data_IF_567256229175
#
_entry.id   IF_567256229175
#
_cell.length_a   1.000
_cell.length_b   1.000
_cell.length_c   1.000
_cell.angle_alpha   90.00
_cell.angle_beta   90.00
_cell.angle_gamma   90.00
#
_symmetry.space_group_name_H-M   'P 1'
#
loop_
_entity.id
_entity.type
_entity.pdbx_description
1 polymer ?
#
# COMPACT_ATOMS: atom_id res chain seq x y z
N UNK A 1 47.84 49.95 20.78
CA UNK A 1 46.72 50.02 19.50
C UNK A 1 46.78 49.28 18.68
N UNK A 2 47.99 49.26 18.29
CA UNK A 2 48.14 47.90 16.89
C UNK A 2 48.02 46.42 17.38
N UNK A 3 48.18 46.33 18.41
CA UNK A 3 47.99 44.92 19.17
C UNK A 3 46.58 44.32 19.30
N UNK A 4 45.43 45.36 19.51
CA UNK A 4 44.44 44.89 19.37
C UNK A 4 43.47 44.49 18.02
N UNK A 5 44.30 45.18 16.69
CA UNK A 5 43.92 45.04 15.59
C UNK A 5 43.67 43.94 15.21
N UNK A 6 45.07 43.33 16.02
CA UNK A 6 45.75 41.93 15.24
C UNK A 6 45.10 41.15 16.35
N UNK A 7 44.50 41.15 17.02
CA UNK A 7 43.80 40.19 18.22
C UNK A 7 42.17 40.08 17.67
N UNK A 8 41.43 41.18 17.28
CA UNK A 8 40.47 41.25 16.50
C UNK A 8 40.02 40.97 15.36
N UNK A 9 41.30 40.90 14.14
CA UNK A 9 41.38 40.26 13.01
C UNK A 9 41.32 38.68 13.31
N UNK A 10 41.36 37.87 14.08
CA UNK A 10 41.95 36.70 14.31
C UNK A 10 40.77 36.18 14.96
N UNK A 11 39.92 36.76 15.59
CA UNK A 11 38.50 36.01 15.86
C UNK A 11 37.53 36.27 14.49
N UNK A 12 37.97 37.35 13.33
CA UNK A 12 37.04 37.58 12.30
C UNK A 12 37.66 36.43 11.43
N UNK A 13 38.60 35.54 11.28
CA UNK A 13 38.91 34.44 10.48
C UNK A 13 38.45 33.14 11.20
N UNK A 14 37.72 33.24 12.62
CA UNK A 14 37.00 31.75 12.80
C UNK A 14 35.52 32.37 12.64
N UNK A 15 35.20 33.14 11.75
CA UNK A 15 33.76 33.84 10.82
C UNK A 15 33.72 33.19 9.55
N UNK A 16 34.43 31.70 9.10
CA UNK A 16 33.62 31.21 7.70
C UNK A 16 33.91 29.75 7.58
N UNK A 17 33.41 29.04 8.64
CA UNK A 17 32.80 27.88 8.37
C UNK A 17 31.29 28.00 8.69
N UNK A 18 30.50 29.11 8.38
CA UNK A 18 29.51 29.09 8.16
C UNK A 18 28.36 28.37 6.98
N UNK A 19 29.12 27.54 6.14
CA UNK A 19 28.19 26.58 5.41
C UNK A 19 28.14 25.39 6.08
N UNK A 20 28.32 25.21 7.71
CA UNK A 20 28.48 23.68 7.98
C UNK A 20 26.62 23.66 8.79
N UNK A 21 25.88 24.38 8.56
CA UNK A 21 24.35 24.37 8.63
C UNK A 21 23.64 24.48 7.92
N UNK A 22 24.01 23.84 6.57
CA UNK A 22 22.88 23.45 5.43
C UNK A 22 22.51 22.14 6.09
N UNK A 23 21.45 21.60 6.90
CA UNK A 23 21.29 20.47 7.51
C UNK A 23 20.07 20.27 7.08
N UNK A 24 20.11 20.01 5.42
CA UNK A 24 18.68 19.65 5.21
C UNK A 24 17.38 18.45 6.46
N UNK A 25 16.38 19.20 6.25
CA UNK A 25 15.50 18.31 6.88
C UNK A 25 15.11 16.73 6.14
N UNK A 26 16.36 16.18 6.30
CA UNK A 26 15.57 14.67 5.92
C UNK A 26 14.53 14.05 6.69
N UNK A 27 13.38 14.21 5.07
CA UNK A 27 12.34 13.42 5.18
C UNK A 27 12.82 11.91 5.65
N UNK A 28 12.03 11.24 7.12
CA UNK A 28 12.21 10.05 7.45
C UNK A 28 11.71 9.41 6.66
N UNK A 29 12.77 8.34 5.62
CA UNK A 29 12.42 7.28 4.85
C UNK A 29 11.64 6.36 5.28
N UNK A 30 10.69 5.60 4.34
CA UNK A 30 9.88 3.95 5.03
C UNK A 30 11.00 3.26 4.56
N UNK A 31 11.05 1.87 4.88
CA UNK A 31 11.55 0.47 4.36
C UNK A 31 10.90 0.24 2.72
N UNK A 32 12.09 0.29 1.70
CA UNK A 32 11.42 0.36 -0.03
C UNK A 32 11.25 1.69 -0.34
N UNK A 33 11.61 2.53 0.01
CA UNK A 33 11.33 4.48 -0.25
C UNK A 33 12.57 4.56 -0.91
N UNK A 34 12.38 5.26 -2.18
CA UNK A 34 13.21 5.91 -2.83
C UNK A 34 13.24 7.33 -2.68
N UNK A 35 14.45 7.90 -2.26
CA UNK A 35 14.88 9.42 -1.70
C UNK A 35 15.73 10.28 -2.24
N UNK A 36 15.58 11.56 -2.88
CA UNK A 36 16.54 12.19 -3.31
C UNK A 36 17.12 12.97 -2.31
N UNK A 37 18.80 13.46 -2.36
CA UNK A 37 19.42 13.72 -1.83
C UNK A 37 20.62 14.74 -2.45
N UNK A 38 20.18 15.79 -2.37
CA UNK A 38 21.14 17.11 -2.93
C UNK A 38 22.22 17.94 -2.35
N UNK A 39 23.01 18.19 -2.52
CA UNK A 39 24.06 19.45 -2.07
C UNK A 39 24.02 20.78 -3.61
N UNK A 40 24.10 21.90 -2.66
CA UNK A 40 24.43 23.17 -3.78
C UNK A 40 26.06 22.92 -4.14
N UNK A 41 25.62 23.33 -5.68
CA UNK A 41 26.98 22.66 -6.40
C UNK A 41 27.99 23.95 -6.43
N UNK A 42 29.30 23.57 -5.85
CA UNK A 42 30.58 24.39 -5.60
C UNK A 42 31.35 24.13 -7.37
N UNK A 43 31.33 25.38 -7.52
CA UNK A 43 31.90 25.41 -9.51
C UNK A 43 33.35 24.69 -9.16
N UNK A 44 33.71 23.55 -10.00
CA UNK A 44 34.98 22.33 -10.34
C UNK A 44 35.66 22.00 -8.72
N UNK A 45 33.75 21.50 -8.06
CA UNK A 45 34.54 20.63 -7.00
C UNK A 45 33.49 19.28 -7.63
N UNK A 46 34.21 18.05 -6.78
CA UNK A 46 33.55 16.91 -6.54
C UNK A 46 32.97 16.53 -5.52
N UNK A 47 31.93 15.42 -5.84
CA UNK A 47 30.99 15.17 -4.82
C UNK A 47 31.06 13.23 -4.50
N UNK A 48 31.20 12.87 -3.58
CA UNK A 48 30.82 11.37 -3.40
C UNK A 48 30.34 10.97 -2.22
N UNK A 49 29.44 10.12 -2.36
CA UNK A 49 28.55 9.78 -1.81
C UNK A 49 28.48 8.14 -1.15
N UNK A 50 28.36 8.37 0.27
CA UNK A 50 28.25 7.16 0.87
C UNK A 50 27.13 6.90 2.00
N UNK A 51 26.74 5.84 2.50
CA UNK A 51 25.75 5.67 3.87
C UNK A 51 26.37 4.66 4.49
N UNK A 52 26.38 5.22 6.14
CA UNK A 52 26.52 3.81 6.94
C UNK A 52 25.20 3.61 8.23
N UNK A 53 25.33 2.16 8.94
CA UNK A 53 24.41 2.13 9.47
C UNK A 53 24.94 2.29 11.02
N UNK A 54 24.26 2.51 12.10
CA UNK A 54 24.05 2.51 13.58
C UNK A 54 25.40 3.06 14.21
N UNK A 55 26.26 3.20 13.48
CA UNK A 55 27.73 4.01 13.49
C UNK A 55 27.82 4.99 12.34
N UNK A 56 28.68 5.77 12.00
CA UNK A 56 29.67 6.52 11.40
C UNK A 56 30.63 5.71 10.50
N UNK A 57 30.72 4.47 10.07
CA UNK A 57 31.61 3.39 9.69
C UNK A 57 30.89 2.71 8.72
N UNK A 58 30.08 1.95 10.09
CA UNK A 58 29.68 0.63 9.01
C UNK A 58 29.23 0.68 8.04
N UNK A 59 29.60 0.15 6.55
CA UNK A 59 28.57 0.58 5.58
C UNK A 59 27.25 -0.23 5.40
N UNK A 60 26.43 0.65 4.79
CA UNK A 60 24.80 0.01 5.04
C UNK A 60 24.45 -1.15 4.03
N UNK A 61 25.40 -0.98 3.22
CA UNK A 61 25.44 -2.02 2.18
C UNK A 61 24.10 -2.52 1.68
N UNK A 62 23.21 -3.44 1.39
CA UNK A 62 22.06 -3.76 0.87
C UNK A 62 21.04 -3.10 1.04
N UNK A 63 21.12 -2.50 2.58
CA UNK A 63 20.18 -1.65 3.10
C UNK A 63 20.00 -0.14 2.78
N UNK A 64 20.91 0.41 1.81
CA UNK A 64 20.72 1.55 1.01
C UNK A 64 21.47 1.51 -0.07
N UNK A 65 21.01 1.66 -1.43
CA UNK A 65 21.49 1.58 -2.99
C UNK A 65 21.18 2.55 -3.41
N UNK A 66 22.44 3.10 -3.58
CA UNK A 66 22.90 4.73 -4.26
C UNK A 66 22.61 4.91 -5.75
N UNK A 67 21.93 5.54 -6.48
CA UNK A 67 21.49 6.21 -8.26
C UNK A 67 23.22 6.06 -8.50
N UNK A 68 23.90 6.78 -7.83
CA UNK A 68 25.70 7.09 -8.02
C UNK A 68 25.69 7.41 -7.14
N UNK A 69 27.07 7.26 -7.15
CA UNK A 69 28.56 7.51 -5.69
C UNK A 69 28.97 8.83 -6.27
N UNK A 70 28.71 9.38 -7.10
CA UNK A 70 28.99 10.82 -7.74
C UNK A 70 27.95 11.83 -8.10
N UNK A 71 28.61 12.79 -7.88
CA UNK A 71 27.28 14.09 -8.53
C UNK A 71 27.01 14.53 -7.42
N UNK A 72 26.47 16.17 -7.44
CA UNK A 72 25.98 16.67 -6.42
C UNK A 72 24.70 16.62 -6.16
N UNK A 73 23.58 15.40 -6.30
CA UNK A 73 22.55 15.26 -6.48
C UNK A 73 22.13 13.46 -6.70
N UNK A 74 21.55 12.83 -5.91
CA UNK A 74 21.60 11.26 -5.91
C UNK A 74 20.17 11.01 -5.07
N UNK A 75 19.86 9.60 -5.57
CA UNK A 75 19.28 9.13 -5.43
C UNK A 75 19.62 7.92 -4.55
N UNK A 76 19.00 7.69 -3.50
CA UNK A 76 19.13 6.14 -2.33
C UNK A 76 17.43 5.73 -2.35
N UNK A 77 17.71 4.23 -2.52
CA UNK A 77 16.38 3.29 -2.81
C UNK A 77 16.90 2.53 -1.33
N UNK A 78 16.22 2.82 -0.03
CA UNK A 78 16.35 2.00 1.40
C UNK A 78 15.36 0.12 0.82
N UNK A 79 16.55 -0.42 1.73
CA UNK A 79 16.22 -1.96 1.65
C UNK A 79 14.93 -1.54 2.22
N UNK A 80 13.82 -3.18 2.15
CA UNK A 80 12.60 -3.33 2.51
C UNK A 80 12.60 -4.01 3.81
N UNK A 81 11.60 -3.89 4.53
CA UNK A 81 11.90 -4.73 5.48
C UNK A 81 11.84 -6.05 5.59
N UNK A 82 11.89 -7.08 6.32
CA UNK A 82 12.74 -6.88 7.90
C UNK A 82 14.02 -6.11 7.87
N UNK A 83 14.79 -5.89 6.54
CA UNK A 83 16.32 -5.95 6.77
C UNK A 83 16.34 -4.40 7.12
N UNK A 84 15.88 -2.93 6.37
CA UNK A 84 15.71 -2.17 7.21
C UNK A 84 14.60 -1.89 8.37
N UNK A 85 14.69 -2.30 9.09
CA UNK A 85 13.78 -2.11 10.44
C UNK A 85 13.31 -0.23 10.79
N UNK A 86 12.24 -0.23 11.21
CA UNK A 86 11.52 1.14 11.88
C UNK A 86 12.47 1.39 13.26
N UNK A 87 12.86 3.07 13.08
CA UNK A 87 13.79 3.46 14.17
C UNK A 87 15.31 3.09 13.79
N UNK A 88 15.25 2.66 12.76
CA UNK A 88 16.90 2.50 12.66
C UNK A 88 17.29 3.78 11.66
N UNK A 89 19.08 4.25 12.66
CA UNK A 89 19.52 5.35 12.20
C UNK A 89 20.53 4.73 11.36
N UNK A 90 20.19 5.63 10.05
CA UNK A 90 21.51 5.39 9.27
C UNK A 90 21.79 7.16 8.75
N UNK A 91 23.09 7.28 8.36
CA UNK A 91 23.97 8.49 8.11
C UNK A 91 24.26 8.35 6.71
N UNK A 92 23.42 9.62 6.25
CA UNK A 92 24.27 9.96 4.81
C UNK A 92 25.45 10.64 4.59
N UNK A 93 26.15 10.53 3.67
CA UNK A 93 27.27 11.10 3.75
C UNK A 93 27.49 12.19 2.29
N UNK A 94 28.40 13.04 2.39
CA UNK A 94 28.83 13.33 1.43
C UNK A 94 30.27 14.30 1.48
N UNK A 95 30.91 13.69 0.41
CA UNK A 95 32.96 14.19 0.76
C UNK A 95 32.77 15.46 -0.78
N UNK A 96 32.66 16.53 -0.40
CA UNK A 96 32.84 17.88 -1.45
C UNK A 96 34.71 17.84 -1.78
N UNK A 97 35.05 17.98 -2.57
CA UNK A 97 36.75 17.83 -2.85
C UNK A 97 36.54 19.32 -3.73
N UNK A 98 37.53 20.18 -3.62
CA UNK A 98 37.45 21.19 -4.72
C UNK A 98 38.91 20.90 -5.34
N UNK A 99 39.32 21.87 -6.83
CA UNK A 99 40.08 22.20 -7.50
C UNK A 99 41.22 21.92 -6.64
N UNK A 100 41.98 22.63 -5.90
CA UNK A 100 42.72 22.44 -4.93
C UNK A 100 42.97 20.72 -4.34
N UNK A 101 42.07 20.16 -3.72
CA UNK A 101 42.06 18.86 -3.25
C UNK A 101 41.61 18.86 -1.87
N UNK A 102 41.13 21.02 -1.49
CA UNK A 102 40.68 20.74 -0.06
C UNK A 102 39.73 19.77 -0.23
N UNK A 103 39.18 19.05 1.16
CA UNK A 103 38.00 18.17 1.36
C UNK A 103 36.98 19.04 2.70
N UNK A 104 36.11 18.84 2.44
CA UNK A 104 35.00 18.57 3.73
C UNK A 104 33.43 17.85 3.65
N UNK A 105 33.60 16.94 4.56
CA UNK A 105 32.58 15.79 4.71
C UNK A 105 31.40 16.61 5.48
N UNK A 106 30.18 16.61 5.02
CA UNK A 106 28.79 16.15 5.99
C UNK A 106 27.95 15.10 5.64
N UNK A 107 27.64 15.06 6.84
CA UNK A 107 26.64 13.78 7.48
C UNK A 107 25.00 14.06 7.65
N UNK A 108 24.06 13.33 7.10
CA UNK A 108 22.75 13.75 7.38
C UNK A 108 21.87 13.01 8.18
N UNK A 109 22.22 12.58 10.01
CA UNK A 109 21.10 11.30 10.16
C UNK A 109 19.90 11.55 9.74
N UNK A 110 19.77 10.13 9.43
CA UNK A 110 18.33 9.61 9.08
C UNK A 110 17.91 8.35 9.73
N UNK A 111 16.29 9.02 10.07
CA UNK A 111 15.98 7.56 11.13
C UNK A 111 14.65 7.40 10.17
N UNK A 112 14.75 5.38 10.03
CA UNK A 112 13.85 4.77 9.23
C UNK A 112 12.53 5.06 9.73
N UNK A 113 11.21 6.08 9.55
CA UNK A 113 9.76 5.79 9.84
C UNK A 113 9.05 4.76 9.32
N UNK A 114 7.84 4.84 9.54
CA UNK A 114 6.80 3.94 8.57
C UNK A 114 6.08 4.44 8.04
N UNK A 115 5.76 3.70 6.58
CA UNK A 115 5.03 4.15 5.33
C UNK A 115 3.78 5.35 5.98
N UNK A 116 3.72 6.10 5.28
CA UNK A 116 2.33 7.01 5.46
C UNK A 116 1.23 6.10 4.65
N UNK A 117 1.56 4.97 3.72
CA UNK A 117 0.98 3.94 2.79
C UNK A 117 0.27 3.06 3.68
N UNK A 118 -1.15 3.01 3.36
CA UNK A 118 -2.31 2.42 3.84
C UNK A 118 -3.07 1.79 3.25
N UNK A 119 -3.75 0.47 3.07
CA UNK A 119 -4.51 -0.26 2.05
C UNK A 119 -6.18 0.23 3.08
N UNK A 120 -7.01 0.52 2.40
CA UNK A 120 -8.98 0.04 2.98
C UNK A 120 -9.50 -0.85 2.35
N UNK A 121 -10.25 -1.73 2.44
CA UNK A 121 -11.58 -2.44 1.85
C UNK A 121 -12.97 -1.67 1.66
N UNK A 122 -13.69 -1.68 1.19
CA UNK A 122 -14.93 -1.23 1.38
C UNK A 122 -15.84 -2.10 0.23
N UNK A 123 -16.98 -2.25 0.71
CA UNK A 123 -17.91 -2.58 -0.17
C UNK A 123 -18.88 -1.45 -0.58
N UNK A 124 -19.12 -1.60 -2.18
CA UNK A 124 -19.38 -0.76 -2.72
C UNK A 124 -20.94 -0.03 -2.40
N UNK A 125 -21.85 -0.99 -1.85
CA UNK A 125 -22.93 -0.79 -1.16
C UNK A 125 -22.88 -1.55 0.27
N UNK A 126 -24.13 -0.96 1.21
CA UNK A 126 -24.34 -1.88 2.77
C UNK A 126 -25.46 -3.19 2.10
N UNK A 127 -25.68 -2.97 1.10
CA UNK A 127 -26.90 -3.92 0.72
C UNK A 127 -26.48 -4.61 -0.98
N UNK A 128 -26.92 -5.35 -1.91
CA UNK A 128 -26.51 -5.95 -3.06
C UNK A 128 -28.10 -6.75 -3.05
N UNK A 129 -28.59 -6.57 -4.83
CA UNK A 129 -29.45 -7.72 -4.54
C UNK A 129 -28.58 -8.72 -5.59
N UNK A 130 -29.65 -9.53 -6.01
CA UNK A 130 -29.62 -10.59 -7.00
C UNK A 130 -29.76 -9.88 -8.46
N UNK A 131 -29.07 -10.38 -9.22
CA UNK A 131 -29.14 -10.11 -10.58
C UNK A 131 -30.09 -10.09 -11.41
N UNK A 132 -30.88 -11.06 -11.02
CA UNK A 132 -31.85 -11.46 -11.86
C UNK A 132 -33.37 -11.94 -10.94
N UNK A 133 -34.09 -11.75 -11.82
CA UNK A 133 -35.46 -12.72 -10.85
C UNK A 133 -35.48 -14.12 -10.28
N UNK A 134 -36.28 -13.94 -9.32
CA UNK A 134 -36.53 -15.88 -8.99
C UNK A 134 -36.91 -16.53 -10.20
N UNK A 135 -36.68 -17.70 -10.58
CA UNK A 135 -37.25 -18.55 -11.64
C UNK A 135 -38.18 -19.24 -10.51
N UNK A 136 -39.34 -19.54 -10.64
CA UNK A 136 -40.52 -20.89 -10.11
C UNK A 136 -40.38 -21.69 -10.97
N UNK A 137 -39.93 -23.54 -10.74
CA UNK A 137 -40.55 -24.06 -11.29
C UNK A 137 -40.78 -25.17 -10.55
N UNK A 138 -42.01 -25.91 -10.89
CA UNK A 138 -42.47 -27.31 -11.00
C UNK A 138 -41.59 -28.29 -10.14
N UNK A 139 -41.73 -29.11 -9.14
CA UNK A 139 -40.89 -30.09 -8.98
C UNK A 139 -41.50 -31.52 -10.03
N UNK A 140 -40.80 -32.17 -10.81
CA UNK A 140 -41.30 -32.93 -11.85
C UNK A 140 -41.97 -34.05 -10.86
N UNK A 141 -41.39 -34.42 -9.99
CA UNK A 141 -41.67 -35.50 -9.13
C UNK A 141 -42.70 -35.48 -7.84
N UNK A 142 -43.12 -34.23 -7.66
CA UNK A 142 -44.06 -33.78 -6.77
C UNK A 142 -44.09 -32.11 -6.90
N UNK A 143 -46.07 -32.25 -7.82
CA UNK A 143 -46.50 -31.01 -8.12
C UNK A 143 -46.56 -30.29 -7.04
N UNK A 144 -46.66 -30.66 -6.09
CA UNK A 144 -46.41 -29.79 -4.52
C UNK A 144 -45.75 -28.74 -4.12
N UNK A 145 -44.47 -29.24 -4.70
CA UNK A 145 -43.24 -28.27 -4.67
C UNK A 145 -42.91 -27.46 -5.50
N UNK A 146 -42.84 -26.34 -5.18
CA UNK A 146 -42.11 -25.26 -6.32
C UNK A 146 -40.75 -25.14 -5.95
N UNK A 147 -40.00 -25.37 -6.64
CA UNK A 147 -38.37 -25.09 -6.26
C UNK A 147 -38.08 -23.38 -7.30
N UNK A 148 -37.08 -23.03 -5.99
CA UNK A 148 -36.98 -21.64 -6.61
C UNK A 148 -35.53 -21.73 -7.06
N UNK A 149 -35.24 -20.67 -8.11
CA UNK A 149 -33.82 -21.00 -8.65
C UNK A 149 -33.74 -19.22 -8.50
N UNK A 150 -32.27 -18.89 -7.94
CA UNK A 150 -32.16 -17.57 -6.82
C UNK A 150 -31.18 -16.94 -8.21
N UNK A 151 -30.55 -17.86 -9.03
CA UNK A 151 -29.57 -16.98 -10.03
C UNK A 151 -28.42 -16.61 -9.37
N UNK A 152 -27.91 -15.95 -9.92
CA UNK A 152 -26.57 -15.15 -9.28
C UNK A 152 -26.65 -13.85 -9.14
N UNK A 153 -25.13 -13.35 -7.95
CA UNK A 153 -25.16 -11.95 -7.24
C UNK A 153 -24.25 -11.24 -7.72
N UNK A 154 -23.85 -9.95 -8.43
CA UNK A 154 -22.73 -9.48 -8.62
C UNK A 154 -22.53 -8.65 -7.45
N UNK A 155 -21.50 -9.10 -6.69
CA UNK A 155 -20.60 -8.02 -5.43
C UNK A 155 -19.62 -7.38 -6.00
N UNK A 156 -19.95 -5.98 -5.75
CA UNK A 156 -18.45 -4.89 -5.69
C UNK A 156 -17.76 -4.47 -4.69
N UNK A 157 -16.53 -4.71 -4.11
CA UNK A 157 -15.67 -4.39 -3.37
C UNK A 157 -14.43 -3.66 -3.93
N UNK A 158 -14.23 -1.83 -3.27
CA UNK A 158 -13.12 -1.12 -3.75
C UNK A 158 -11.92 -1.22 -2.74
N UNK A 159 -10.94 -1.32 -2.96
CA UNK A 159 -9.54 -1.75 -2.41
C UNK A 159 -9.08 -0.38 -2.75
N UNK A 160 -8.75 0.80 -1.78
CA UNK A 160 -7.88 2.29 -1.59
C UNK A 160 -6.67 2.63 -1.45
N UNK A 161 -5.51 2.81 -2.15
CA UNK A 161 -4.28 2.83 -1.07
C UNK A 161 -4.58 4.28 -0.72
N UNK A 162 -4.40 4.58 0.00
CA UNK A 162 -3.82 6.08 0.61
C UNK A 162 -2.13 6.21 0.95
N UNK A 163 -1.43 7.24 1.01
CA UNK A 163 -0.30 7.44 1.20
C UNK A 163 0.82 7.13 0.12
N UNK A 164 0.15 6.84 -1.29
CA UNK A 164 1.23 6.57 -1.96
C UNK A 164 1.64 7.69 -3.02
N UNK A 165 2.85 8.20 -2.90
CA UNK A 165 3.27 9.55 -3.55
C UNK A 165 3.75 9.27 -5.20
N UNK A 166 3.99 10.24 -5.93
CA UNK A 166 4.72 9.81 -7.26
C UNK A 166 5.32 8.92 -7.23
N UNK A 167 6.58 8.67 -6.38
CA UNK A 167 7.17 7.49 -6.35
C UNK A 167 7.04 6.21 -6.51
N UNK A 168 5.76 5.75 -6.69
CA UNK A 168 5.42 4.69 -6.48
C UNK A 168 4.83 4.59 -7.91
N UNK A 169 4.64 3.18 -8.70
CA UNK A 169 4.32 2.60 -9.61
C UNK A 169 3.17 1.74 -9.51
N UNK A 170 2.48 1.92 -7.90
CA UNK A 170 1.33 0.47 -8.12
C UNK A 170 1.99 -0.26 -6.81
N UNK A 171 0.80 -1.01 -6.30
CA UNK A 171 1.09 -1.68 -4.61
C UNK A 171 0.21 -3.06 -5.46
N UNK A 172 0.27 -3.92 -4.15
CA UNK A 172 -0.31 -5.25 -4.25
C UNK A 172 -0.80 -5.58 -3.03
N UNK A 173 -1.42 -6.91 -2.22
CA UNK A 173 -1.85 -7.10 -1.55
C UNK A 173 -2.46 -8.65 -1.52
N UNK A 174 -2.61 -9.37 -0.75
CA UNK A 174 -3.37 -10.62 -0.70
C UNK A 174 -4.57 -10.53 -1.06
N UNK A 175 -5.42 -11.33 -1.56
CA UNK A 175 -6.86 -11.77 -1.35
C UNK A 175 -7.28 -12.96 -1.41
N UNK A 176 -8.10 -13.23 0.00
CA UNK A 176 -8.79 -14.22 0.28
C UNK A 176 -9.89 -14.42 0.10
N UNK A 177 -10.61 -16.26 -0.51
CA UNK A 177 -11.39 -16.42 -0.87
C UNK A 177 -12.47 -15.69 -0.70
N UNK A 178 -13.68 -15.06 -1.50
CA UNK A 178 -15.18 -14.57 -0.94
C UNK A 178 -15.67 -15.66 0.46
N UNK A 179 -16.09 -15.25 1.52
CA UNK A 179 -16.61 -15.94 2.23
C UNK A 179 -18.10 -15.80 1.99
N UNK A 180 -18.61 -16.71 1.99
CA UNK A 180 -19.95 -17.30 1.46
C UNK A 180 -20.16 -18.37 2.44
N UNK A 181 -21.63 -18.51 2.54
CA UNK A 181 -22.60 -20.13 3.45
C UNK A 181 -22.05 -20.93 2.10
N UNK A 182 -22.15 -22.11 2.79
CA UNK A 182 -21.82 -23.69 2.00
C UNK A 182 -23.57 -23.52 0.87
N UNK A 183 -22.41 -24.03 -0.23
CA UNK A 183 -23.62 -24.24 -1.41
C UNK A 183 -23.62 -22.97 -2.23
N UNK A 184 -22.82 -21.62 -2.09
CA UNK A 184 -22.41 -20.61 -2.92
C UNK A 184 -21.03 -21.13 -3.67
N UNK A 185 -20.68 -20.60 -4.61
CA UNK A 185 -19.69 -20.46 -5.74
C UNK A 185 -19.53 -19.28 -5.34
N UNK A 186 -18.24 -19.04 -5.83
CA UNK A 186 -17.75 -17.02 -6.33
C UNK A 186 -16.68 -17.63 -7.09
N UNK A 187 -16.42 -16.20 -8.60
CA UNK A 187 -15.48 -16.17 -9.45
C UNK A 187 -15.36 -14.79 -9.11
N UNK A 188 -13.95 -13.91 -9.45
CA UNK A 188 -13.75 -13.00 -9.03
C UNK A 188 -13.33 -12.32 -10.14
N UNK A 189 -13.31 -11.26 -10.58
CA UNK A 189 -12.55 -10.31 -11.44
C UNK A 189 -11.93 -9.28 -11.14
N UNK A 190 -11.33 -8.55 -11.39
CA UNK A 190 -10.93 -7.12 -11.54
C UNK A 190 -10.75 -6.10 -12.41
N UNK A 191 -11.09 -4.42 -12.11
CA UNK A 191 -10.31 -2.92 -12.81
C UNK A 191 -9.34 -3.44 -13.36
N UNK A 192 -9.48 -3.14 -14.92
CA UNK A 192 -8.40 -2.92 -15.90
C UNK A 192 -6.69 -2.78 -14.85
N UNK A 193 -6.58 -2.29 -14.05
CA UNK A 193 -5.61 -1.91 -13.43
C UNK A 193 -4.71 -3.05 -12.80
N UNK A 194 -5.75 -4.30 -12.51
CA UNK A 194 -4.98 -5.04 -11.43
C UNK A 194 -5.28 -6.28 -12.06
N UNK A 195 -4.26 -7.34 -11.89
CA UNK A 195 -4.18 -8.71 -11.78
C UNK A 195 -4.02 -9.61 -11.07
N UNK A 196 -4.46 -11.20 -10.68
CA UNK A 196 -3.99 -11.66 -9.43
C UNK A 196 -3.35 -13.05 -9.87
N UNK A 197 -2.33 -13.54 -9.11
CA UNK A 197 -1.55 -14.66 -9.36
C UNK A 197 -1.07 -15.11 -8.09
N UNK A 198 -1.95 -16.50 -7.96
CA UNK A 198 -1.57 -17.11 -6.93
C UNK A 198 -1.66 -16.26 -5.15
N UNK A 199 -3.01 -15.81 -5.46
CA UNK A 199 -3.66 -15.07 -4.25
C UNK A 199 -3.09 -13.95 -4.15
N UNK A 200 -1.85 -13.59 -4.83
CA UNK A 200 -1.66 -12.26 -4.55
C UNK A 200 -2.24 -11.12 -6.15
N UNK A 201 -2.90 -10.28 -5.29
CA UNK A 201 -3.47 -8.95 -6.56
C UNK A 201 -2.22 -8.03 -6.25
N UNK A 202 -1.83 -7.57 -7.68
CA UNK A 202 -0.76 -6.51 -8.30
C UNK A 202 -1.60 -5.59 -9.14
N UNK A 203 -1.53 -4.36 -8.51
CA UNK A 203 -2.06 -3.09 -9.11
C UNK A 203 -0.62 -2.42 -9.77
N UNK A 204 -1.36 -2.00 -10.91
CA UNK A 204 -0.26 -1.15 -11.77
C UNK A 204 0.27 0.17 -11.86
N UNK A 205 -0.95 0.87 -11.41
CA UNK A 205 -0.56 2.58 -10.86
C UNK A 205 -1.25 2.34 -9.41
N UNK A 206 -1.26 3.62 -8.67
CA UNK A 206 -1.95 4.06 -7.69
C UNK A 206 -3.34 4.81 -7.20
N UNK A 207 -3.95 3.68 -8.46
CA UNK A 207 -5.47 4.08 -7.97
C UNK A 207 -6.44 2.96 -7.37
N UNK A 208 -7.15 3.38 -7.17
CA UNK A 208 -8.05 2.18 -6.54
C UNK A 208 -8.31 0.80 -7.61
N UNK A 209 -8.62 -0.31 -6.81
CA UNK A 209 -8.87 -1.12 -7.55
C UNK A 209 -10.19 -1.94 -6.99
N UNK A 210 -10.99 -2.06 -8.35
CA UNK A 210 -12.39 -2.70 -8.09
C UNK A 210 -12.23 -4.22 -8.14
N UNK A 211 -12.92 -5.05 -7.22
CA UNK A 211 -12.92 -6.21 -6.85
C UNK A 211 -14.48 -6.71 -7.00
N UNK A 212 -15.23 -7.42 -8.38
CA UNK A 212 -15.94 -7.67 -8.54
C UNK A 212 -16.03 -9.37 -8.32
N UNK A 213 -16.97 -9.53 -7.27
CA UNK A 213 -17.51 -11.23 -7.22
C UNK A 213 -18.51 -11.35 -8.01
N UNK A 214 -18.50 -12.82 -9.08
CA UNK A 214 -19.62 -13.20 -9.54
C UNK A 214 -19.77 -14.54 -8.50
N UNK A 215 -21.09 -14.67 -7.17
CA UNK A 215 -21.54 -16.10 -6.49
C UNK A 215 -22.69 -15.99 -7.09
N UNK A 216 -22.95 -17.38 -7.32
CA UNK A 216 -23.55 -18.37 -8.14
C UNK A 216 -24.06 -19.10 -6.68
N UNK A 217 -25.61 -19.15 -6.59
CA UNK A 217 -25.95 -19.83 -5.50
C UNK A 217 -26.63 -21.41 -5.62
N UNK A 218 -25.94 -22.39 -5.47
CA UNK A 218 -25.96 -23.72 -6.00
C UNK A 218 -27.23 -24.45 -5.12
N UNK A 219 -27.84 -24.18 -3.89
CA UNK A 219 -28.79 -24.24 -3.23
C UNK A 219 -29.95 -24.47 -3.96
N UNK A 220 -30.39 -25.27 -3.83
CA UNK A 220 -32.74 -25.53 -3.79
C UNK A 220 -32.97 -25.05 -2.69
N UNK A 221 -33.78 -24.21 -3.49
CA UNK A 221 -34.83 -23.84 -2.11
C UNK A 221 -36.02 -24.01 -2.94
N UNK A 222 -37.37 -24.37 -1.82
CA UNK A 222 -38.66 -24.46 -2.47
C UNK A 222 -39.40 -24.22 -1.32
N UNK A 223 -40.96 -24.30 -1.50
CA UNK A 223 -41.76 -23.82 -0.78
C UNK A 223 -41.85 -24.54 0.53
N UNK A 224 -41.28 -25.37 0.98
CA UNK A 224 -41.07 -26.35 1.86
C UNK A 224 -40.18 -25.87 2.63
N UNK A 225 -38.63 -25.43 1.91
CA UNK A 225 -36.99 -25.21 2.63
C UNK A 225 -37.43 -23.58 2.89
N UNK A 226 -37.94 -22.96 2.37
CA UNK A 226 -37.71 -21.89 2.07
C UNK A 226 -39.05 -21.14 2.20
N UNK A 227 -39.84 -20.90 2.96
CA UNK A 227 -41.35 -20.52 3.19
C UNK A 227 -41.37 -19.05 3.05
N UNK A 228 -40.30 -18.56 3.67
CA UNK A 228 -40.03 -17.41 3.92
C UNK A 228 -39.68 -16.48 2.82
N UNK A 229 -38.72 -16.90 2.11
CA UNK A 229 -38.26 -16.44 0.91
C UNK A 229 -36.75 -15.96 1.37
N UNK A 230 -36.23 -16.06 2.21
CA UNK A 230 -35.02 -15.67 3.12
C UNK A 230 -34.15 -16.56 3.07
N UNK A 231 -34.26 -17.52 2.62
CA UNK A 231 -32.89 -18.90 2.90
C UNK A 231 -31.92 -18.68 1.97
N UNK A 232 -32.06 -17.53 0.66
CA UNK A 232 -31.35 -17.60 0.04
C UNK A 232 -30.46 -16.17 0.08
N UNK A 233 -30.49 -15.27 1.41
CA UNK A 233 -30.50 -13.95 2.13
C UNK A 233 -28.68 -14.81 2.34
N UNK A 234 -28.06 -13.98 2.19
CA UNK A 234 -26.59 -13.95 2.51
C UNK A 234 -25.70 -12.74 3.29
N UNK A 235 -25.00 -12.66 3.54
CA UNK A 235 -23.36 -11.79 3.80
C UNK A 235 -22.73 -12.56 3.23
N UNK A 236 -21.63 -11.30 2.55
CA UNK A 236 -20.50 -11.94 1.89
C UNK A 236 -19.25 -11.13 2.05
N UNK A 237 -18.28 -10.98 2.66
CA UNK A 237 -17.25 -10.78 3.57
C UNK A 237 -15.90 -10.91 2.72
N UNK A 238 -15.29 -9.46 2.16
CA UNK A 238 -14.31 -9.66 1.14
C UNK A 238 -13.16 -9.78 2.24
N UNK A 239 -12.23 -9.93 2.39
CA UNK A 239 -10.84 -10.40 2.89
C UNK A 239 -9.26 -9.66 2.27
N UNK A 240 -8.78 -8.92 2.51
CA UNK A 240 -7.44 -8.28 2.56
C UNK A 240 -6.39 -8.41 3.54
N UNK A 241 -5.19 -8.34 2.78
CA UNK A 241 -4.08 -8.45 3.89
C UNK A 241 -2.59 -8.40 3.15
N UNK A 242 -1.68 -7.75 3.73
CA UNK A 242 -0.44 -8.08 3.43
C UNK A 242 -0.05 -6.78 2.23
N UNK A 243 -0.81 -5.76 2.51
CA UNK A 243 -0.74 -4.76 1.62
C UNK A 243 0.71 -4.57 1.29
N UNK A 244 1.59 -4.21 0.13
CA UNK A 244 2.48 -3.24 -0.07
C UNK A 244 2.65 -2.47 -1.32
N UNK A 245 3.45 -1.08 -1.06
CA UNK A 245 3.86 -1.14 -2.65
C UNK A 245 4.40 -1.22 -3.36
N UNK A 246 4.67 -0.85 -4.80
CA UNK A 246 5.33 -1.81 -6.02
C UNK A 246 6.83 -1.86 -5.86
N UNK A 247 7.36 -1.20 -4.64
CA UNK A 247 9.07 -1.62 -4.43
C UNK A 247 9.05 -2.04 -2.74
N UNK A 248 7.67 -2.43 -2.59
CA UNK A 248 7.90 -3.62 -1.23
C UNK A 248 7.55 -2.54 0.30
N UNK A 249 7.32 -1.52 0.11
CA UNK A 249 6.66 -0.92 1.18
C UNK A 249 5.68 -1.38 1.82
N UNK A 250 5.65 -2.03 2.89
CA UNK A 250 4.36 -2.71 3.75
C UNK A 250 3.31 -1.56 3.90
N UNK A 251 2.25 -2.07 3.09
CA UNK A 251 1.11 -0.95 4.37
C UNK A 251 1.57 -0.75 6.27
N UNK A 252 0.88 0.35 6.50
CA UNK A 252 0.94 0.94 7.91
C UNK A 252 -0.12 0.13 8.59
N UNK A 253 -1.14 -0.13 8.40
CA UNK A 253 -2.46 -1.00 8.98
C UNK A 253 -1.57 -2.41 9.96
N UNK A 254 -3.14 -3.06 10.08
CA UNK A 254 -3.25 -4.38 11.14
C UNK A 254 -2.75 -5.33 10.70
N UNK A 255 -2.51 -5.23 8.49
CA UNK A 255 -2.24 -6.37 8.41
C UNK A 255 -3.40 -6.83 7.29
N UNK A 256 -4.38 -6.80 8.36
CA UNK A 256 -5.90 -7.82 7.44
C UNK A 256 -6.43 -6.40 7.39
N UNK A 257 -7.55 -6.58 6.34
CA UNK A 257 -8.77 -5.26 5.99
C UNK A 257 -9.96 -6.57 5.63
N UNK A 258 -10.90 -6.15 6.06
CA UNK A 258 -12.21 -6.45 5.70
C UNK A 258 -12.73 -5.95 5.70
N UNK A 259 -14.49 -6.15 4.71
CA UNK A 259 -16.02 -5.76 4.67
C UNK A 259 -16.87 -6.55 4.62
N UNK A 260 -18.29 -6.11 4.45
CA UNK A 260 -19.17 -7.10 4.21
C UNK A 260 -20.40 -6.23 3.48
N UNK A 261 -21.05 -7.17 3.23
CA UNK A 261 -21.69 -6.39 2.23
C UNK A 261 -23.20 -7.81 2.35
N UNK A 262 -24.71 -7.52 2.65
CA UNK A 262 -25.62 -8.37 2.60
C UNK A 262 -26.12 -8.72 1.28
N UNK A 263 -26.42 -9.53 1.13
CA UNK A 263 -26.98 -10.12 -0.13
C UNK A 263 -28.06 -10.52 0.15
N UNK A 264 -29.56 -9.95 -0.59
CA UNK A 264 -30.64 -10.00 -0.12
C UNK A 264 -31.58 -9.97 -1.02
N UNK A 265 -33.01 -10.16 -1.43
CA UNK A 265 -33.71 -9.48 -2.36
C UNK A 265 -35.44 -9.85 -1.27
N UNK A 266 -36.43 -8.99 -2.04
CA UNK A 266 -37.61 -8.31 -1.15
C UNK A 266 -38.27 -10.07 -1.23
N UNK A 267 -38.88 -10.27 0.35
CA UNK A 267 -39.40 -11.51 0.00
C UNK A 267 -41.24 -10.80 0.22
N UNK A 268 -41.38 -11.80 -0.55
CA UNK A 268 -43.20 -11.82 -1.05
C UNK A 268 -43.94 -12.91 0.43
N UNK A 269 -44.53 -12.25 1.60
CA UNK A 269 -45.22 -13.30 2.46
C UNK A 269 -46.39 -14.05 1.53
N UNK A 270 -46.45 -15.28 2.26
CA UNK A 270 -47.55 -16.56 2.24
C UNK A 270 -48.73 -15.47 0.95
N UNK A 271 -49.07 -15.98 -0.18
CA UNK A 271 -50.26 -15.74 -0.39
C UNK A 271 -52.04 -16.34 0.05
N UNK A 272 -52.54 -15.21 0.24
CA UNK A 272 -53.76 -15.76 0.79
C UNK A 272 -54.81 -15.93 0.26
N UNK A 273 -55.90 -16.41 0.85
CA UNK A 273 -57.04 -16.87 -0.19
C UNK A 273 -58.14 -16.05 0.61
N UNK A 274 -58.70 -15.28 -0.46
CA UNK A 274 -60.07 -14.59 0.31
C UNK A 274 -61.47 -15.72 0.46
#
# INVERSE_FOLDING_TARGET
MKKLFTLLSLFVVIGMSANVFAQSTGSAPSPGAKHSYSVTTTSGSTYIWSVTKGDLTTDAGTDATLSSTSGNEIDITWGTAPNVALDSWYYVHVVEEDANGCKNEKVLPVQISASDFYLTVAAAKDKQCYDGDVSPAIDESDVSIINYVHGNATIVFTVTPTGLGDSYTGYSFNLADLTVPTGYTSSVAFSSNASISSGVVTVTDNSAVTVTYTVDNTNTYNNTTDASGSAADFTATAVISGGKSSNGVADNGDGVYNDATDVARPHTTTIQTN
#
